data_IF_095753556697
#
_entry.id   IF_095753556697
#
_cell.length_a   1.000
_cell.length_b   1.000
_cell.length_c   1.000
_cell.angle_alpha   90.00
_cell.angle_beta   90.00
_cell.angle_gamma   90.00
#
_symmetry.space_group_name_H-M   'P 1'
#
loop_
_entity.id
_entity.type
_entity.pdbx_description
1 polymer ?
#
# COMPACT_ATOMS: atom_id res chain seq x y z
N UNK A 1 2.47 1.85 10.03
CA UNK A 1 2.16 1.00 8.64
C UNK A 1 1.41 2.53 7.70
N UNK A 2 1.89 2.50 6.29
CA UNK A 2 1.10 3.41 5.88
C UNK A 2 0.02 2.60 5.41
N UNK A 3 -1.34 3.33 5.08
CA UNK A 3 -2.73 2.93 4.90
C UNK A 3 -3.02 4.43 3.59
N UNK A 4 -3.69 4.28 3.10
CA UNK A 4 -4.20 5.28 1.93
C UNK A 4 -5.36 5.13 1.59
N UNK A 5 -6.35 6.02 2.04
CA UNK A 5 -7.71 6.43 2.14
C UNK A 5 -8.17 6.62 0.74
N UNK A 6 -8.61 5.14 -0.15
CA UNK A 6 -9.02 5.80 -1.33
C UNK A 6 -10.73 5.70 -1.57
N UNK A 7 -11.82 5.36 -0.82
CA UNK A 7 -13.04 5.45 -1.36
C UNK A 7 -13.64 6.95 0.02
N UNK A 8 -15.05 6.95 -0.43
CA UNK A 8 -15.41 7.97 0.41
C UNK A 8 -15.37 7.73 1.88
N UNK A 9 -16.38 8.94 2.46
CA UNK A 9 -15.97 8.54 3.71
C UNK A 9 -16.90 7.36 4.40
N UNK A 10 -18.49 6.96 3.14
CA UNK A 10 -19.43 6.08 3.58
C UNK A 10 -19.12 4.75 2.86
N UNK A 11 -18.12 4.50 2.15
CA UNK A 11 -17.76 3.40 1.61
C UNK A 11 -16.24 3.82 1.61
N UNK A 12 -15.94 3.00 3.03
CA UNK A 12 -14.63 2.87 3.43
C UNK A 12 -13.21 1.60 2.53
N UNK A 13 -12.53 2.71 2.02
CA UNK A 13 -11.28 1.55 1.44
C UNK A 13 -9.95 2.00 1.39
N UNK A 14 -9.11 1.60 1.27
CA UNK A 14 -8.01 1.87 1.80
C UNK A 14 -6.61 0.96 0.69
N UNK A 15 -5.42 1.23 0.52
CA UNK A 15 -4.41 0.54 -0.12
C UNK A 15 -3.37 0.59 0.78
N UNK A 16 -2.90 -0.60 1.39
CA UNK A 16 -1.47 -0.71 2.14
C UNK A 16 -0.21 -0.58 1.77
N UNK A 17 0.53 0.32 1.85
CA UNK A 17 1.53 -0.12 0.92
C UNK A 17 2.63 -0.50 1.40
N UNK A 18 2.98 -1.39 1.14
CA UNK A 18 4.09 -2.67 1.69
C UNK A 18 5.64 -2.29 1.36
N UNK A 19 5.71 -1.91 0.57
CA UNK A 19 7.23 -1.72 0.05
C UNK A 19 7.02 -0.42 -1.60
N UNK A 20 8.68 -0.40 -1.43
CA UNK A 20 9.09 0.53 -2.65
C UNK A 20 10.01 0.04 -3.06
N UNK A 21 10.77 0.43 -4.06
CA UNK A 21 11.62 -0.28 -4.66
C UNK A 21 13.09 0.09 -3.46
N UNK A 22 13.91 -0.86 -3.49
CA UNK A 22 15.21 -0.83 -2.26
C UNK A 22 13.99 -0.82 -0.65
N UNK A 23 13.00 -0.81 -0.70
CA UNK A 23 12.65 -1.65 0.83
C UNK A 23 11.59 -2.11 0.72
N UNK A 24 11.74 -3.30 1.43
CA UNK A 24 10.50 -4.38 1.15
C UNK A 24 10.10 -4.08 3.02
N UNK A 25 8.76 -4.39 2.98
CA UNK A 25 8.31 -4.72 4.57
C UNK A 25 7.48 -3.39 4.82
N UNK A 26 6.31 -3.13 5.25
CA UNK A 26 5.25 -2.29 5.76
C UNK A 26 5.74 -1.66 6.84
N UNK A 27 6.56 -2.08 7.98
CA UNK A 27 7.55 -1.53 9.32
C UNK A 27 8.27 -0.96 8.46
N UNK A 28 9.26 -1.15 7.59
CA UNK A 28 10.58 -0.63 7.64
C UNK A 28 10.22 0.07 6.41
N UNK A 29 9.54 0.19 6.16
CA UNK A 29 9.19 1.50 4.74
C UNK A 29 8.45 2.74 5.65
N UNK A 30 8.07 2.21 6.46
CA UNK A 30 7.36 4.02 7.53
C UNK A 30 8.58 4.53 8.41
N UNK A 31 9.15 3.62 8.59
CA UNK A 31 10.29 3.61 9.47
C UNK A 31 11.33 4.71 8.57
N UNK A 32 12.25 3.94 7.93
CA UNK A 32 12.55 4.47 7.14
C UNK A 32 12.49 5.85 6.36
N UNK A 33 11.27 5.94 6.23
CA UNK A 33 10.53 7.48 5.45
C UNK A 33 10.10 8.05 6.11
N UNK A 34 10.22 8.04 7.77
CA UNK A 34 10.01 8.84 8.99
C UNK A 34 8.94 8.88 9.28
N UNK A 35 7.82 8.08 8.63
CA UNK A 35 6.24 8.11 8.46
C UNK A 35 5.80 7.63 9.88
N UNK A 36 5.23 8.55 10.72
CA UNK A 36 4.38 8.15 11.82
C UNK A 36 3.07 8.35 11.92
N UNK A 37 2.63 8.28 13.39
CA UNK A 37 1.10 8.70 13.44
C UNK A 37 0.80 10.08 13.32
N UNK A 38 1.41 11.25 13.27
CA UNK A 38 1.43 12.08 12.98
C UNK A 38 0.61 12.63 11.69
N UNK A 39 0.69 11.69 10.69
CA UNK A 39 0.27 12.24 9.22
C UNK A 39 -0.85 11.12 9.48
N UNK A 40 -1.84 10.50 10.01
CA UNK A 40 -3.09 10.35 10.42
C UNK A 40 -4.19 10.98 10.30
N UNK A 41 -5.25 10.96 9.05
CA UNK A 41 -6.47 11.58 9.15
C UNK A 41 -5.59 12.59 8.00
N UNK A 42 -4.89 13.13 7.47
CA UNK A 42 -3.83 13.97 7.08
C UNK A 42 -4.09 13.65 5.42
N UNK A 43 -4.01 14.53 4.59
CA UNK A 43 -3.91 14.40 3.49
C UNK A 43 -2.55 14.01 2.79
N UNK A 44 -2.37 13.24 1.92
CA UNK A 44 -1.34 13.09 1.36
C UNK A 44 -1.22 13.99 0.16
N UNK A 45 -0.67 15.16 0.51
CA UNK A 45 -0.09 16.59 -0.38
C UNK A 45 1.32 16.99 0.14
N UNK A 46 2.29 17.93 -0.72
CA UNK A 46 3.21 18.50 -0.36
C UNK A 46 3.40 19.32 0.99
N UNK A 47 1.86 19.85 1.44
CA UNK A 47 2.24 20.51 2.77
C UNK A 47 2.43 19.50 4.04
N UNK A 48 1.90 18.12 4.10
CA UNK A 48 2.13 17.12 5.09
C UNK A 48 3.67 16.62 4.33
N UNK A 49 3.84 16.32 3.33
CA UNK A 49 5.62 16.35 3.13
C UNK A 49 5.37 14.68 2.51
N UNK A 50 4.35 14.13 3.01
CA UNK A 50 4.34 12.95 1.88
C UNK A 50 2.98 13.12 0.63
N UNK A 51 3.28 12.88 -1.13
CA UNK A 51 2.52 12.83 -1.35
C UNK A 51 2.90 11.59 -2.16
N UNK A 52 1.88 11.60 -3.69
CA UNK A 52 2.25 10.36 -4.62
C UNK A 52 2.30 11.55 -6.00
N UNK A 53 3.33 10.96 -6.72
CA UNK A 53 3.25 11.52 -8.20
C UNK A 53 3.23 10.25 -9.47
N UNK A 54 3.05 10.81 -10.32
CA UNK A 54 2.86 9.67 -11.40
C UNK A 54 4.39 9.67 -12.06
N UNK A 55 4.73 8.26 -12.02
CA UNK A 55 5.62 7.29 -12.56
C UNK A 55 5.53 6.78 -13.62
N UNK A 56 6.56 5.62 -14.14
CA UNK A 56 6.58 4.64 -15.19
C UNK A 56 5.76 4.14 -15.10
N UNK A 57 4.34 3.62 -16.13
CA UNK A 57 3.67 2.21 -15.19
C UNK A 57 4.67 1.06 -16.12
N UNK A 58 4.21 0.30 -14.81
CA UNK A 58 4.66 -1.49 -15.41
C UNK A 58 4.49 -2.05 -16.59
N UNK A 59 4.27 -2.75 -16.58
CA UNK A 59 3.68 -3.98 -17.76
C UNK A 59 3.32 -4.69 -17.25
N UNK A 60 2.18 -5.52 -17.44
CA UNK A 60 0.84 -6.23 -17.17
C UNK A 60 2.28 -7.49 -16.81
N UNK A 61 2.85 -7.75 -17.75
CA UNK A 61 3.92 -9.45 -17.13
C UNK A 61 4.58 -9.19 -16.24
N UNK A 62 5.15 -7.68 -15.69
CA UNK A 62 5.55 -7.09 -14.77
C UNK A 62 5.31 -7.24 -13.25
N UNK A 63 3.74 -7.71 -13.18
CA UNK A 63 3.09 -7.32 -12.05
C UNK A 63 2.37 -8.44 -12.03
N UNK A 64 2.70 -8.73 -10.31
CA UNK A 64 2.37 -9.88 -9.64
C UNK A 64 0.93 -9.80 -8.95
N UNK A 65 -0.36 -10.83 -8.80
CA UNK A 65 -1.16 -10.46 -8.08
C UNK A 65 -0.99 -11.92 -6.93
N UNK A 66 -1.55 -11.85 -5.91
CA UNK A 66 -1.19 -12.80 -4.70
C UNK A 66 -2.37 -12.53 -3.66
N UNK A 67 -2.43 -14.06 -2.58
CA UNK A 67 -3.23 -13.16 -1.70
C UNK A 67 -2.62 -12.17 -0.94
N UNK A 68 -3.48 -11.76 0.00
CA UNK A 68 -3.05 -10.54 1.32
C UNK A 68 -1.93 -11.57 2.26
N UNK A 69 -1.22 -11.01 3.16
CA UNK A 69 -0.57 -11.07 4.20
C UNK A 69 -1.01 -11.22 5.39
N UNK A 70 -1.33 -12.33 6.22
CA UNK A 70 -1.57 -11.50 7.53
C UNK A 70 -3.23 -11.56 7.78
N UNK A 71 -4.42 -11.65 6.84
CA UNK A 71 -5.82 -11.47 6.67
C UNK A 71 -6.50 -12.87 6.66
N UNK A 72 -6.14 -13.92 7.47
CA UNK A 72 -6.71 -14.91 7.86
C UNK A 72 -8.41 -14.74 8.35
N UNK A 73 -8.01 -13.68 9.45
CA UNK A 73 -9.89 -13.28 9.89
C UNK A 73 -10.54 -12.56 9.12
N UNK A 74 -10.29 -12.31 7.28
CA UNK A 74 -11.46 -12.03 6.60
C UNK A 74 -12.04 -13.28 6.31
N UNK A 75 -11.86 -14.69 6.56
CA UNK A 75 -12.50 -15.96 5.78
C UNK A 75 -11.49 -16.07 4.74
N UNK A 76 -12.31 -17.62 4.61
CA UNK A 76 -11.26 -18.14 3.52
C UNK A 76 -11.39 -17.80 2.09
N UNK A 77 -12.92 -17.44 1.64
CA UNK A 77 -13.00 -16.72 0.55
C UNK A 77 -12.33 -15.36 0.79
N UNK A 78 -12.54 -14.65 1.67
CA UNK A 78 -11.83 -13.22 1.54
C UNK A 78 -10.27 -12.72 1.56
N UNK A 79 -9.54 -14.02 2.46
CA UNK A 79 -8.30 -14.02 2.78
C UNK A 79 -7.34 -14.68 1.35
N UNK A 80 -8.29 -15.56 0.67
CA UNK A 80 -7.57 -16.07 -0.60
C UNK A 80 -7.67 -14.98 -2.19
N UNK A 81 -8.40 -13.99 -2.23
CA UNK A 81 -8.71 -12.93 -3.12
C UNK A 81 -7.03 -12.18 -3.72
N UNK A 82 -6.82 -12.51 -4.35
CA UNK A 82 -5.73 -11.73 -5.14
C UNK A 82 -5.34 -10.30 -4.95
N UNK A 83 -5.67 -9.81 -3.73
CA UNK A 83 -5.44 -8.35 -3.23
C UNK A 83 -3.95 -7.65 -3.18
N UNK A 84 -3.16 -8.61 -2.95
CA UNK A 84 -1.36 -8.06 -3.23
C UNK A 84 -1.28 -8.08 -4.15
N UNK A 85 -0.59 -7.02 -4.38
CA UNK A 85 0.14 -6.52 -5.62
C UNK A 85 1.45 -6.22 -5.89
N UNK A 86 2.16 -6.98 -6.51
CA UNK A 86 3.62 -6.47 -6.06
C UNK A 86 4.51 -6.67 -8.23
N UNK A 87 5.71 -5.84 -8.09
CA UNK A 87 6.41 -5.75 -8.89
C UNK A 87 7.31 -6.68 -9.18
N UNK A 88 7.33 -7.53 -10.40
CA UNK A 88 8.54 -8.50 -10.44
C UNK A 88 9.85 -7.28 -10.92
N UNK A 89 10.88 -7.35 -10.11
CA UNK A 89 12.02 -6.85 -10.65
C UNK A 89 13.16 -7.46 -11.19
N UNK A 90 13.54 -7.49 -12.47
CA UNK A 90 14.36 -8.42 -12.82
C UNK A 90 16.15 -7.82 -12.44
#
# INVERSE_FOLDING_TARGET
MLNVVTGPGDYPSAVLIRGVEGIVGPARLTKTLGINGDLNGKAANEETGVWFSEGPRPSRKQMIRSPRIGVDYAGPIWSAKPYRFSLKID
#
